data_IF_917382586911
#
_entry.id   IF_917382586911
#
_cell.length_a   1.000
_cell.length_b   1.000
_cell.length_c   1.000
_cell.angle_alpha   90.00
_cell.angle_beta   90.00
_cell.angle_gamma   90.00
#
_symmetry.space_group_name_H-M   'P 1'
#
loop_
_entity.id
_entity.type
_entity.pdbx_description
1 polymer ?
#
# COMPACT_ATOMS: atom_id res chain seq x y z
N UNK A 1 -14.28 -1.68 -9.48
CA UNK A 1 -14.49 -1.59 -7.77
C UNK A 1 -14.51 -0.06 -7.27
N UNK A 2 -15.56 1.18 -7.35
CA UNK A 2 -15.39 2.39 -7.08
C UNK A 2 -14.55 3.03 -6.09
N UNK A 3 -13.91 2.19 -5.04
CA UNK A 3 -13.25 2.83 -4.14
C UNK A 3 -11.81 2.80 -4.31
N UNK A 4 -11.11 1.88 -5.61
CA UNK A 4 -10.30 2.18 -5.77
C UNK A 4 -9.71 3.46 -6.97
N UNK A 5 -10.92 3.61 -7.49
CA UNK A 5 -10.89 4.79 -8.41
C UNK A 5 -11.04 6.08 -7.97
N UNK A 6 -11.50 6.02 -6.24
CA UNK A 6 -11.59 7.00 -5.28
C UNK A 6 -10.15 7.27 -4.87
N UNK A 7 -9.43 6.26 -4.74
CA UNK A 7 -8.38 5.80 -3.82
C UNK A 7 -7.13 7.00 -5.12
N UNK A 8 -7.50 6.86 -6.37
CA UNK A 8 -6.46 7.90 -7.01
C UNK A 8 -6.97 9.04 -7.16
N UNK A 9 -8.15 9.49 -6.65
CA UNK A 9 -8.20 10.47 -6.96
C UNK A 9 -8.04 11.89 -5.39
N UNK A 10 -8.27 10.74 -4.76
CA UNK A 10 -7.55 11.19 -3.10
C UNK A 10 -6.00 11.40 -3.30
N UNK A 11 -5.48 10.24 -3.81
CA UNK A 11 -4.05 10.50 -4.31
C UNK A 11 -3.45 11.40 -5.00
N UNK A 12 -4.04 11.91 -5.87
CA UNK A 12 -3.86 13.21 -7.09
C UNK A 12 -4.17 14.47 -6.41
N UNK A 13 -5.35 15.09 -5.09
CA UNK A 13 -5.84 15.56 -4.75
C UNK A 13 -4.56 15.85 -3.41
N UNK A 14 -3.97 15.01 -2.65
CA UNK A 14 -3.14 15.00 -1.42
C UNK A 14 -2.03 15.62 -1.76
N UNK A 15 -1.58 14.56 -2.99
CA UNK A 15 -0.12 15.25 -3.91
C UNK A 15 -0.21 16.23 -4.48
N UNK A 16 -1.10 16.75 -4.38
CA UNK A 16 -1.28 18.57 -4.76
C UNK A 16 -1.62 19.83 -3.66
N UNK A 17 -1.33 18.82 -2.71
CA UNK A 17 -1.88 20.12 -1.56
C UNK A 17 0.07 20.03 -0.74
N UNK A 18 0.80 19.07 -1.38
CA UNK A 18 2.17 19.30 -0.20
C UNK A 18 3.31 18.99 -1.14
N UNK A 19 4.33 19.53 -1.30
CA UNK A 19 5.85 19.62 -1.91
C UNK A 19 6.28 18.24 -1.82
N UNK A 20 6.11 17.37 -0.90
CA UNK A 20 7.00 15.95 -1.26
C UNK A 20 5.90 14.77 -1.24
N UNK A 21 6.69 13.70 -1.18
CA UNK A 21 5.91 11.82 -1.95
C UNK A 21 5.02 11.96 -0.81
N UNK A 22 4.05 11.78 -1.49
CA UNK A 22 2.69 10.29 -0.52
C UNK A 22 2.76 9.16 -0.25
N UNK A 23 2.49 9.16 0.57
CA UNK A 23 2.15 7.35 0.62
C UNK A 23 0.65 6.93 1.41
N UNK A 24 0.38 6.01 0.68
CA UNK A 24 -0.53 4.82 1.04
C UNK A 24 -0.03 3.62 1.83
N UNK A 25 -0.37 3.16 2.98
CA UNK A 25 0.15 1.96 3.81
C UNK A 25 -1.33 0.68 3.62
N UNK A 26 -1.01 -0.21 3.88
CA UNK A 26 -1.38 -1.46 3.85
C UNK A 26 -2.90 -1.99 3.08
N UNK A 27 -2.67 -0.87 1.32
CA UNK A 27 -3.40 -0.99 0.65
C UNK A 27 -4.72 -1.99 0.41
N UNK A 28 -3.81 -3.22 0.03
CA UNK A 28 -4.37 -4.85 0.74
C UNK A 28 -5.38 -4.98 1.57
N UNK A 29 -5.01 -4.37 2.59
CA UNK A 29 -5.90 -4.19 4.03
C UNK A 29 -7.30 -3.35 3.86
N UNK A 30 -6.89 -2.05 3.64
CA UNK A 30 -7.53 -1.22 3.29
C UNK A 30 -8.41 -1.37 2.11
N UNK A 31 -8.70 -2.25 1.14
CA UNK A 31 -9.16 -1.83 0.23
C UNK A 31 -10.18 -3.50 0.17
N UNK A 32 -9.92 -4.87 0.98
CA UNK A 32 -10.49 -5.79 0.99
C UNK A 32 -11.92 -5.80 1.84
N UNK A 33 -11.92 -4.93 2.52
CA UNK A 33 -13.41 -4.99 2.75
C UNK A 33 -14.60 -4.33 1.53
N UNK A 34 -13.89 -3.76 0.84
CA UNK A 34 -14.64 -3.41 -0.05
C UNK A 34 -14.64 -4.47 -1.54
N UNK A 35 -13.42 -4.83 -1.64
CA UNK A 35 -13.98 -6.52 -2.78
C UNK A 35 -14.72 -7.05 -2.04
N UNK A 36 -14.57 -7.45 -0.55
CA UNK A 36 -15.74 -8.37 0.32
C UNK A 36 -17.29 -7.78 -0.39
N UNK A 37 -17.50 -6.53 -0.05
CA UNK A 37 -18.83 -5.62 -0.68
C UNK A 37 -19.02 -5.70 -2.08
N UNK A 38 -18.24 -5.95 -3.09
CA UNK A 38 -18.26 -6.07 -4.45
C UNK A 38 -18.77 -7.54 -4.47
N UNK A 39 -18.32 -8.55 -3.92
CA UNK A 39 -18.18 -9.53 -3.64
C UNK A 39 -19.79 -9.93 -3.65
N UNK A 40 -20.39 -9.66 -2.89
CA UNK A 40 -21.13 -9.90 -1.92
C UNK A 40 -22.37 -9.88 -2.48
N UNK A 41 -22.77 -8.13 -3.54
CA UNK A 41 -23.44 -7.28 -4.05
C UNK A 41 -23.25 -8.32 -5.46
N UNK A 42 -22.32 -8.90 -6.30
CA UNK A 42 -22.51 -9.71 -7.28
C UNK A 42 -23.06 -10.99 -6.80
N UNK A 43 -22.72 -11.74 -6.18
CA UNK A 43 -23.31 -12.76 -5.71
C UNK A 43 -24.88 -12.52 -5.34
N UNK A 44 -25.11 -11.18 -4.51
CA UNK A 44 -27.01 -11.36 -4.76
C UNK A 44 -27.47 -11.09 -5.69
N UNK A 45 -26.52 -10.22 -7.08
CA UNK A 45 -27.04 -9.92 -8.54
C UNK A 45 -27.66 -11.17 -8.92
N UNK A 46 -26.14 -12.32 -9.08
CA UNK A 46 -26.26 -13.88 -9.87
C UNK A 46 -28.04 -14.74 -9.32
N UNK A 47 -27.62 -14.14 -7.29
CA UNK A 47 -28.96 -15.26 -6.93
C UNK A 47 -30.23 -14.95 -7.25
N UNK A 48 -30.22 -13.64 -7.50
CA UNK A 48 -31.56 -12.91 -8.35
C UNK A 48 -31.91 -13.26 -9.69
N UNK A 49 -30.99 -13.67 -10.56
CA UNK A 49 -31.01 -13.91 -11.39
C UNK A 49 -31.20 -15.43 -12.08
N UNK A 50 -31.54 -15.91 -10.68
CA UNK A 50 -31.74 -17.52 -10.53
C UNK A 50 -30.66 -18.73 -11.33
N UNK A 51 -29.39 -17.99 -10.97
CA UNK A 51 -28.26 -19.29 -11.42
C UNK A 51 -28.22 -19.67 -10.03
N UNK A 52 -27.59 -20.99 -10.48
CA UNK A 52 -27.43 -22.08 -9.62
C UNK A 52 -26.24 -21.83 -8.37
N UNK A 53 -26.67 -22.06 -6.85
CA UNK A 53 -25.74 -21.53 -5.84
C UNK A 53 -24.16 -21.39 -6.57
N UNK A 54 -23.80 -22.36 -6.91
CA UNK A 54 -22.34 -22.68 -7.06
C UNK A 54 -21.72 -21.87 -8.53
N UNK A 55 -22.57 -21.86 -9.53
CA UNK A 55 -22.70 -20.73 -10.59
C UNK A 55 -21.96 -19.21 -10.24
N UNK A 56 -23.16 -18.99 -9.15
CA UNK A 56 -23.09 -17.56 -8.61
C UNK A 56 -22.06 -17.00 -7.94
N UNK A 57 -21.19 -18.12 -7.14
CA UNK A 57 -20.32 -17.77 -6.17
C UNK A 57 -19.38 -17.57 -7.34
N UNK A 58 -19.12 -18.33 -8.34
CA UNK A 58 -17.96 -18.17 -9.38
C UNK A 58 -17.81 -16.94 -9.97
N UNK A 59 -18.89 -16.82 -10.82
CA UNK A 59 -19.23 -15.36 -11.64
C UNK A 59 -18.97 -14.43 -10.50
N UNK A 60 -19.82 -14.57 -8.98
CA UNK A 60 -19.09 -13.30 -8.27
C UNK A 60 -17.94 -12.86 -8.10
N UNK A 61 -17.45 -14.55 -8.13
CA UNK A 61 -15.95 -14.27 -7.69
C UNK A 61 -14.78 -13.25 -8.90
N UNK A 62 -15.39 -14.28 -10.06
CA UNK A 62 -14.16 -13.80 -11.15
C UNK A 62 -14.56 -12.23 -11.34
N UNK A 63 -15.78 -11.47 -11.28
CA UNK A 63 -16.46 -10.38 -11.62
C UNK A 63 -15.36 -9.69 -10.37
N UNK A 64 -15.14 -9.97 -9.19
CA UNK A 64 -14.61 -8.91 -7.77
C UNK A 64 -13.28 -9.43 -8.52
N UNK A 65 -12.28 -10.49 -8.61
CA UNK A 65 -11.43 -10.12 -9.26
C UNK A 65 -10.78 -9.34 -10.28
N UNK A 66 -11.83 -9.11 -11.89
CA UNK A 66 -11.90 -8.51 -12.64
C UNK A 66 -12.12 -7.41 -12.35
N UNK A 67 -12.47 -6.92 -11.25
CA UNK A 67 -12.71 -5.32 -10.82
C UNK A 67 -11.74 -4.78 -9.98
N UNK A 68 -11.13 -5.65 -9.41
CA UNK A 68 -10.03 -5.59 -8.52
C UNK A 68 -8.48 -4.98 -9.23
N UNK A 69 -8.55 -5.92 -10.38
CA UNK A 69 -7.65 -5.81 -11.24
C UNK A 69 -7.81 -4.90 -12.10
N UNK A 70 -8.54 -4.18 -12.69
CA UNK A 70 -9.09 -2.87 -13.13
C UNK A 70 -9.25 -1.50 -12.37
N UNK A 71 -9.33 -2.14 -10.88
CA UNK A 71 -8.91 -0.74 -10.33
C UNK A 71 -7.56 -0.48 -9.83
N UNK A 72 -6.59 -1.55 -9.91
CA UNK A 72 -5.56 -1.69 -10.20
C UNK A 72 -4.62 -0.98 -11.06
N UNK A 73 -4.83 -1.37 -12.22
CA UNK A 73 -4.27 -0.70 -13.73
C UNK A 73 -4.96 0.27 -13.65
N UNK A 74 -6.10 1.09 -13.27
CA UNK A 74 -6.71 2.61 -13.35
C UNK A 74 -5.67 3.27 -12.46
N UNK A 75 -5.20 2.72 -11.44
CA UNK A 75 -4.94 3.49 -9.93
C UNK A 75 -3.53 3.78 -10.71
N UNK A 76 -2.66 2.62 -11.27
CA UNK A 76 -0.95 2.90 -11.83
C UNK A 76 -1.34 4.10 -12.87
N UNK A 77 -1.96 3.58 -13.57
CA UNK A 77 -2.48 4.09 -15.00
C UNK A 77 -2.55 5.77 -14.58
N UNK A 78 -3.47 6.33 -13.81
CA UNK A 78 -4.12 7.87 -13.34
C UNK A 78 -2.52 8.10 -12.37
N UNK A 79 -2.09 7.53 -11.74
CA UNK A 79 -0.93 8.08 -10.60
C UNK A 79 0.75 8.54 -11.60
N UNK A 80 0.52 7.59 -12.74
CA UNK A 80 1.40 7.59 -13.84
C UNK A 80 1.20 8.68 -15.19
N UNK A 81 0.12 9.14 -15.38
CA UNK A 81 -0.28 9.87 -15.89
C UNK A 81 -0.71 10.98 -15.79
N UNK A 82 -1.22 11.58 -14.80
CA UNK A 82 -1.84 12.59 -14.44
C UNK A 82 -1.03 13.41 -13.40
N UNK A 83 -0.53 14.90 -14.27
CA UNK A 83 -0.11 15.65 -13.50
C UNK A 83 -0.46 16.01 -11.81
N UNK A 84 0.27 16.71 -10.98
CA UNK A 84 -0.37 17.18 -9.75
C UNK A 84 -0.50 18.90 -9.99
N UNK A 85 -0.83 19.47 -9.01
CA UNK A 85 -0.58 21.12 -9.19
C UNK A 85 0.24 21.32 -9.58
N UNK A 86 1.62 21.27 -9.45
CA UNK A 86 3.12 21.18 -9.79
C UNK A 86 3.09 21.30 -11.42
N UNK A 87 2.39 20.38 -12.08
CA UNK A 87 2.66 20.15 -13.56
C UNK A 87 3.16 18.86 -13.74
N UNK A 88 4.07 18.09 -11.76
CA UNK A 88 4.25 17.13 -12.81
C UNK A 88 3.74 15.39 -12.34
N UNK A 89 4.66 14.47 -12.66
CA UNK A 89 3.38 12.93 -12.45
C UNK A 89 4.22 13.22 -10.69
N UNK A 90 2.60 12.52 -9.87
CA UNK A 90 3.01 12.75 -8.43
C UNK A 90 4.06 11.59 -8.05
N UNK A 91 4.48 11.80 -6.70
CA UNK A 91 5.95 11.42 -6.43
C UNK A 91 4.67 10.63 -5.11
N UNK A 92 4.11 9.32 -5.48
CA UNK A 92 3.46 8.43 -4.52
C UNK A 92 3.95 7.30 -4.26
N UNK A 93 3.81 6.04 -3.46
CA UNK A 93 4.67 5.23 -2.48
C UNK A 93 2.68 4.50 -2.25
N UNK A 94 2.73 2.93 -2.79
CA UNK A 94 1.99 2.37 -2.17
C UNK A 94 2.90 1.18 -1.33
N UNK A 95 2.28 0.69 -0.03
CA UNK A 95 2.74 -0.54 0.85
C UNK A 95 1.46 -1.38 0.54
N UNK A 96 1.98 -2.76 1.09
CA UNK A 96 1.60 -4.01 1.05
C UNK A 96 1.80 -5.20 1.35
N UNK A 97 1.44 -6.39 1.67
CA UNK A 97 2.02 -7.58 1.44
C UNK A 97 1.52 -8.17 2.52
N UNK A 98 1.08 -7.78 3.75
CA UNK A 98 0.88 -8.38 4.94
C UNK A 98 -0.49 -8.72 5.22
N UNK A 99 -1.64 -8.37 4.12
CA UNK A 99 -3.00 -9.19 4.70
C UNK A 99 -2.91 -10.52 4.11
N UNK A 100 -3.30 -11.15 5.01
CA UNK A 100 -4.03 -12.55 4.44
C UNK A 100 -5.51 -13.24 4.09
N UNK A 101 -6.35 -12.34 4.31
CA UNK A 101 -7.71 -12.59 3.57
C UNK A 101 -7.31 -12.85 2.36
N UNK A 102 -8.59 -13.46 1.71
CA UNK A 102 -8.86 -13.64 0.43
C UNK A 102 -8.51 -12.68 -0.58
N UNK A 103 -9.23 -11.49 0.02
CA UNK A 103 -9.32 -10.43 -0.99
C UNK A 103 -7.99 -9.55 -0.72
N UNK A 104 -7.43 -9.63 0.11
CA UNK A 104 -6.38 -8.44 0.89
C UNK A 104 -5.13 -9.16 -0.06
N UNK A 105 -4.81 -10.66 -0.42
CA UNK A 105 -4.11 -11.85 -1.45
C UNK A 105 -4.14 -10.88 -2.93
N UNK A 106 -5.76 -10.83 -2.94
CA UNK A 106 -5.76 -11.01 -4.61
C UNK A 106 -5.59 -9.46 -5.02
N UNK A 107 -5.52 -8.67 -4.43
CA UNK A 107 -5.22 -7.08 -4.28
C UNK A 107 -4.03 -6.87 -4.80
N UNK A 108 -3.11 -7.63 -3.85
CA UNK A 108 -1.64 -7.73 -3.57
C UNK A 108 -1.17 -8.56 -5.18
N UNK A 109 -1.62 -9.34 -5.24
CA UNK A 109 -1.81 -10.38 -6.46
C UNK A 109 -1.50 -9.30 -7.53
N UNK A 110 -3.07 -8.39 -7.82
CA UNK A 110 -3.20 -7.83 -9.12
C UNK A 110 -2.08 -6.74 -9.27
N UNK A 111 -1.62 -6.17 -7.75
CA UNK A 111 -0.62 -5.16 -8.04
C UNK A 111 1.00 -5.35 -8.59
N UNK A 112 1.06 -6.57 -8.12
CA UNK A 112 2.41 -7.61 -8.55
C UNK A 112 2.37 -7.92 -10.10
N UNK A 113 1.01 -8.31 -10.58
CA UNK A 113 0.90 -8.97 -11.76
C UNK A 113 1.06 -7.56 -12.65
N UNK A 114 -0.26 -6.57 -12.36
CA UNK A 114 -0.21 -5.05 -13.45
C UNK A 114 1.05 -4.67 -13.51
N UNK A 115 2.02 -4.56 -12.67
CA UNK A 115 3.45 -3.78 -12.57
C UNK A 115 4.32 -4.91 -13.44
N UNK A 116 4.10 -5.94 -13.30
CA UNK A 116 5.06 -6.92 -14.19
C UNK A 116 4.64 -7.01 -15.51
N UNK A 117 3.34 -6.83 -16.13
CA UNK A 117 3.24 -7.03 -17.75
C UNK A 117 4.72 -6.21 -18.32
N UNK A 118 4.68 -6.83 -19.45
CA UNK A 118 6.04 -6.40 -20.15
C UNK A 118 5.67 -4.62 -20.56
N UNK A 119 4.83 -4.32 -21.25
CA UNK A 119 4.33 -3.38 -21.61
C UNK A 119 4.47 -2.15 -20.57
N UNK A 120 4.11 -2.62 -19.02
CA UNK A 120 4.03 -1.42 -18.30
C UNK A 120 5.29 -0.47 -17.90
N UNK A 121 5.79 0.76 -18.76
CA UNK A 121 6.66 1.34 -18.41
C UNK A 121 6.66 2.47 -16.78
N UNK A 122 5.61 2.11 -16.28
CA UNK A 122 5.23 3.18 -14.80
C UNK A 122 6.14 3.27 -13.73
N UNK A 123 6.50 4.33 -13.61
CA UNK A 123 7.52 4.01 -12.29
C UNK A 123 7.09 4.43 -11.01
N UNK A 124 5.21 5.33 -11.25
CA UNK A 124 4.48 5.24 -10.15
C UNK A 124 3.21 4.46 -10.01
N UNK A 125 2.88 4.27 -8.85
CA UNK A 125 3.13 4.60 -7.61
C UNK A 125 4.69 3.78 -7.47
N UNK A 126 5.66 4.05 -6.48
CA UNK A 126 6.23 3.22 -5.96
C UNK A 126 5.94 2.35 -5.15
N UNK A 127 6.34 1.08 -5.02
CA UNK A 127 5.80 -0.22 -4.69
C UNK A 127 6.66 -0.81 -3.48
N UNK A 128 5.73 -0.95 -2.41
CA UNK A 128 6.73 -1.37 -1.29
C UNK A 128 5.72 -2.42 -0.66
N UNK A 129 7.01 -3.30 -0.46
CA UNK A 129 6.31 -4.89 0.35
C UNK A 129 6.81 -5.14 1.39
N UNK A 130 5.97 -5.12 2.45
CA UNK A 130 6.12 -5.10 3.78
C UNK A 130 6.58 -6.68 3.63
N UNK A 131 7.71 -7.48 4.41
CA UNK A 131 7.84 -8.66 4.88
C UNK A 131 7.71 -9.13 6.13
N UNK A 132 7.19 -10.07 6.33
CA UNK A 132 7.54 -10.79 7.96
C UNK A 132 7.62 -11.91 7.50
N UNK A 133 8.71 -13.08 8.88
CA UNK A 133 8.45 -14.19 8.71
C UNK A 133 7.55 -15.36 8.92
N UNK A 134 6.84 -14.32 9.25
CA UNK A 134 5.30 -15.94 9.74
C UNK A 134 3.93 -15.03 8.90
N UNK A 135 4.49 -14.24 7.58
CA UNK A 135 3.21 -13.92 6.82
C UNK A 135 3.34 -14.36 5.13
N UNK A 136 4.70 -14.07 5.20
CA UNK A 136 5.14 -14.07 3.38
C UNK A 136 6.62 -14.37 3.19
N UNK A 137 7.46 -14.41 4.14
CA UNK A 137 8.68 -14.36 3.84
C UNK A 137 9.54 -16.18 3.57
N UNK A 138 8.70 -16.68 4.86
CA UNK A 138 9.23 -17.92 4.80
C UNK A 138 8.24 -18.81 4.41
N UNK A 139 8.83 -20.04 3.48
CA UNK A 139 7.65 -21.13 2.98
C UNK A 139 7.01 -21.87 3.99
N UNK A 140 6.10 -21.62 3.45
CA UNK A 140 4.74 -22.83 4.20
C UNK A 140 3.95 -21.33 5.13
N UNK A 141 4.44 -19.75 4.92
CA UNK A 141 3.61 -18.89 5.68
C UNK A 141 2.30 -18.95 4.62
N UNK A 142 1.32 -18.36 5.29
CA UNK A 142 0.09 -17.27 3.99
C UNK A 142 0.52 -17.26 2.88
N UNK A 143 1.40 -16.07 2.78
CA UNK A 143 1.95 -15.21 1.30
C UNK A 143 2.63 -15.42 0.99
N UNK A 144 3.59 -16.67 1.12
CA UNK A 144 4.79 -16.95 0.33
C UNK A 144 4.87 -16.90 -1.10
N UNK A 145 3.80 -17.33 -1.64
CA UNK A 145 3.27 -17.48 -3.34
C UNK A 145 3.50 -16.01 -3.37
N UNK A 146 2.80 -15.14 -2.96
CA UNK A 146 3.37 -13.57 -3.30
C UNK A 146 4.35 -12.91 -3.40
N UNK A 147 4.86 -13.53 -1.93
CA UNK A 147 6.50 -13.02 -1.88
C UNK A 147 7.42 -13.67 -2.98
N UNK A 148 7.37 -14.76 -3.43
CA UNK A 148 7.91 -15.27 -4.66
C UNK A 148 7.29 -14.46 -5.78
N UNK A 149 6.25 -13.93 -5.69
CA UNK A 149 5.58 -13.08 -7.01
C UNK A 149 6.25 -11.73 -6.98
N UNK A 150 6.73 -11.07 -6.15
CA UNK A 150 7.20 -9.77 -5.40
C UNK A 150 8.54 -9.87 -6.24
N UNK A 151 9.43 -11.03 -5.74
CA UNK A 151 10.45 -11.02 -5.90
C UNK A 151 10.60 -11.42 -7.56
N UNK A 152 10.12 -12.00 -8.55
CA UNK A 152 10.08 -11.97 -9.58
C UNK A 152 9.72 -10.58 -10.49
N UNK A 153 8.68 -9.92 -9.88
CA UNK A 153 8.31 -8.61 -10.00
C UNK A 153 9.43 -7.66 -9.85
N UNK A 154 9.99 -7.24 -9.24
CA UNK A 154 10.80 -6.41 -8.86
C UNK A 154 12.47 -6.92 -9.68
N UNK A 155 12.94 -8.51 -9.93
CA UNK A 155 13.81 -8.57 -10.85
C UNK A 155 14.05 -8.28 -12.21
N UNK A 156 11.96 -7.45 -12.72
CA UNK A 156 12.06 -7.62 -14.03
C UNK A 156 11.94 -6.12 -14.06
N UNK A 157 11.32 -5.24 -13.49
CA UNK A 157 10.55 -4.22 -12.86
C UNK A 157 11.01 -3.11 -11.79
N UNK A 158 12.22 -3.45 -11.32
CA UNK A 158 13.02 -2.92 -10.17
C UNK A 158 11.91 -2.97 -8.78
N UNK A 159 10.92 -2.56 -9.00
CA UNK A 159 10.33 -2.64 -7.39
C UNK A 159 9.12 -4.05 -7.55
N UNK A 160 8.74 -4.66 -6.42
CA UNK A 160 8.49 -3.84 -5.27
C UNK A 160 9.85 -3.74 -4.65
N UNK A 161 10.46 -2.72 -3.98
CA UNK A 161 10.94 -2.39 -2.83
C UNK A 161 10.29 -2.84 -1.31
N UNK A 162 11.11 -3.47 -0.60
CA UNK A 162 11.03 -4.47 0.56
C UNK A 162 11.45 -3.76 2.06
N UNK A 163 10.76 -3.88 2.83
CA UNK A 163 10.65 -3.23 4.41
C UNK A 163 10.82 -4.55 4.91
N UNK A 164 11.28 -4.83 6.10
CA UNK A 164 11.04 -6.08 7.11
C UNK A 164 10.03 -5.19 8.03
N UNK A 165 9.51 -6.20 9.19
CA UNK A 165 8.80 -5.99 9.97
C UNK A 165 8.77 -6.52 11.25
N UNK A 166 10.10 -7.46 10.87
CA UNK A 166 10.66 -8.31 12.08
C UNK A 166 11.71 -7.19 12.25
N UNK A 167 12.52 -6.74 12.04
CA UNK A 167 13.47 -6.26 11.85
C UNK A 167 13.63 -4.49 11.61
N UNK A 168 14.65 -3.75 12.11
CA UNK A 168 14.54 -2.55 11.86
C UNK A 168 13.96 -1.68 12.89
N UNK A 169 13.54 0.05 12.06
CA UNK A 169 12.62 0.50 12.96
C UNK A 169 11.16 0.47 12.98
N UNK A 170 10.74 0.00 11.92
CA UNK A 170 9.48 -0.80 11.87
C UNK A 170 8.79 -1.48 12.77
N UNK A 171 9.95 -2.46 13.23
CA UNK A 171 9.65 -3.96 13.68
C UNK A 171 9.00 -3.24 15.00
N UNK A 172 9.44 -2.29 15.66
CA UNK A 172 9.05 -2.19 17.80
C UNK A 172 6.92 -2.55 17.74
N UNK A 173 6.81 -0.99 16.96
CA UNK A 173 5.61 -1.21 16.52
C UNK A 173 5.02 -2.36 15.89
N UNK A 174 5.31 -2.79 15.06
CA UNK A 174 4.82 -3.66 14.69
C UNK A 174 4.46 -5.14 15.02
N UNK A 175 5.27 -5.49 16.19
CA UNK A 175 5.17 -6.63 17.32
C UNK A 175 4.14 -5.77 18.45
N UNK A 176 4.11 -4.93 18.38
CA UNK A 176 3.59 -4.26 19.36
C UNK A 176 1.80 -4.18 19.17
N UNK A 177 1.25 -3.81 17.49
CA UNK A 177 0.46 -3.96 16.97
C UNK A 177 0.02 -4.66 15.96
N UNK A 178 0.27 -6.56 15.66
CA UNK A 178 0.29 -6.88 14.51
C UNK A 178 -1.28 -6.98 14.09
N UNK A 179 -2.01 -7.27 15.07
CA UNK A 179 -3.05 -7.62 14.19
C UNK A 179 -3.84 -6.25 14.34
N UNK A 180 -3.81 -4.88 14.41
CA UNK A 180 -4.35 -3.77 13.99
C UNK A 180 -3.15 -2.60 12.60
N UNK A 181 -3.65 -2.97 11.43
CA UNK A 181 -2.49 -2.54 10.54
C UNK A 181 -2.93 -0.84 10.45
N UNK A 182 -3.61 -0.36 11.35
CA UNK A 182 -3.63 1.13 11.42
C UNK A 182 -2.39 1.99 12.90
N UNK A 183 -2.56 0.83 13.43
CA UNK A 183 -1.18 0.91 14.20
C UNK A 183 0.18 0.71 14.00
N UNK A 184 0.71 0.57 12.81
CA UNK A 184 2.14 0.52 12.15
C UNK A 184 2.48 0.79 11.30
N UNK A 185 3.46 1.46 10.70
CA UNK A 185 3.87 1.84 9.11
C UNK A 185 4.07 0.44 8.32
N UNK A 186 3.58 0.51 7.31
CA UNK A 186 4.31 -0.88 6.06
C UNK A 186 4.99 0.05 5.44
N UNK A 187 5.31 1.18 5.31
CA UNK A 187 5.09 2.15 4.14
C UNK A 187 5.97 3.41 4.67
N UNK A 188 7.03 4.01 3.76
CA UNK A 188 7.77 5.80 4.25
C UNK A 188 6.83 6.45 3.63
N UNK A 189 6.78 7.76 4.33
CA UNK A 189 6.56 8.62 3.86
C UNK A 189 7.68 8.87 2.48
N UNK A 190 7.18 9.28 1.56
CA UNK A 190 7.05 9.23 -0.06
C UNK A 190 8.86 8.87 -0.20
N UNK A 191 9.95 8.94 -0.02
CA UNK A 191 10.80 7.69 -0.66
C UNK A 191 10.95 7.04 0.74
N UNK A 192 11.44 7.48 1.80
CA UNK A 192 12.31 6.91 2.73
C UNK A 192 11.86 7.69 3.94
N UNK A 193 11.03 8.39 4.41
CA UNK A 193 10.66 9.36 5.59
C UNK A 193 9.90 8.36 6.73
N UNK A 194 10.50 8.05 7.82
CA UNK A 194 9.98 6.97 9.35
C UNK A 194 9.61 7.88 10.00
N UNK A 195 8.40 8.15 10.44
CA UNK A 195 7.59 8.48 11.42
C UNK A 195 7.49 7.19 12.67
N UNK A 196 8.41 6.43 12.99
CA UNK A 196 8.51 5.21 13.33
C UNK A 196 8.77 5.25 14.64
N UNK A 197 8.93 6.62 15.50
CA UNK A 197 8.84 6.88 16.83
C UNK A 197 7.24 7.17 17.40
N UNK A 198 7.11 6.01 18.39
CA UNK A 198 5.67 6.16 18.77
C UNK A 198 5.23 7.77 19.05
N UNK A 199 3.88 8.10 18.59
CA UNK A 199 3.70 9.15 19.04
C UNK A 199 1.88 8.91 19.61
N UNK A 200 1.98 9.36 20.91
CA UNK A 200 0.61 8.95 21.73
C UNK A 200 -0.34 10.15 21.67
N UNK A 201 -1.56 9.55 20.83
CA UNK A 201 -2.43 10.87 20.90
C UNK A 201 -3.13 11.71 22.25
N UNK A 202 -3.06 12.91 21.87
CA UNK A 202 -3.33 13.86 23.19
C UNK A 202 -4.49 13.96 23.78
N UNK A 203 -5.28 14.01 22.41
CA UNK A 203 -6.43 14.70 22.35
C UNK A 203 -8.15 13.73 22.80
N UNK A 204 -8.35 14.07 23.89
CA UNK A 204 -9.36 13.54 24.69
C UNK A 204 -10.38 13.70 24.10
N UNK A 205 -10.77 13.92 22.88
CA UNK A 205 -12.16 14.12 22.18
C UNK A 205 -11.69 12.90 21.11
N UNK A 206 -10.72 12.42 21.02
CA UNK A 206 -10.24 12.18 19.71
C UNK A 206 -10.28 10.27 20.07
N UNK A 207 -10.96 8.93 19.11
CA UNK A 207 -11.22 7.91 19.36
C UNK A 207 -9.49 7.02 19.69
N UNK A 208 -8.90 7.81 19.40
CA UNK A 208 -7.67 7.08 19.70
C UNK A 208 -6.81 8.24 20.68
N UNK A 209 -7.52 8.90 21.53
CA UNK A 209 -6.90 9.55 22.85
C UNK A 209 -6.06 8.08 23.47
N UNK A 210 -4.46 8.23 23.80
CA UNK A 210 -3.64 7.50 24.79
C UNK A 210 -3.65 6.35 23.40
N UNK A 211 -3.79 6.60 22.55
CA UNK A 211 -3.17 5.28 21.51
C UNK A 211 -1.68 6.24 20.82
N UNK A 212 -0.88 5.06 20.25
CA UNK A 212 0.10 5.33 19.54
C UNK A 212 -0.64 5.95 17.92
N UNK A 213 -0.48 6.63 17.47
CA UNK A 213 -0.89 7.33 16.07
C UNK A 213 0.40 7.26 15.23
N UNK A 214 0.05 6.61 13.67
CA UNK A 214 0.87 6.47 12.46
C UNK A 214 0.62 7.33 11.39
N UNK A 215 -0.77 6.59 11.13
CA UNK A 215 -1.30 6.78 10.02
C UNK A 215 -1.82 8.47 10.31
N UNK A 216 -2.16 9.26 9.09
CA UNK A 216 -1.99 10.81 9.45
C UNK A 216 -0.91 12.29 9.49
N UNK A 217 -0.11 10.83 10.63
CA UNK A 217 1.01 12.29 10.77
C UNK A 217 2.05 12.21 9.42
N UNK A 218 2.59 13.86 9.17
CA UNK A 218 3.47 14.28 8.19
C UNK A 218 5.35 14.61 8.66
N UNK A 219 5.87 14.89 7.88
CA UNK A 219 6.77 15.64 7.83
C UNK A 219 7.10 17.11 7.60
N UNK A 220 7.76 18.02 8.76
CA UNK A 220 6.96 19.27 8.32
C UNK A 220 8.43 20.21 7.32
N UNK A 221 9.09 19.03 6.44
CA UNK A 221 10.35 19.60 5.64
C UNK A 221 11.92 18.86 6.22
N UNK A 222 12.92 18.99 4.99
CA UNK A 222 14.45 18.40 5.54
C UNK A 222 15.04 19.80 5.43
N UNK A 223 16.15 19.34 6.28
CA UNK A 223 17.12 21.00 5.87
C UNK A 223 18.57 19.30 6.29
N UNK A 224 19.46 19.48 5.11
CA UNK A 224 20.57 18.87 5.03
C UNK A 224 22.20 19.69 5.64
N UNK A 225 22.50 18.99 6.47
CA UNK A 225 24.01 19.15 6.52
C UNK A 225 24.62 18.71 6.00
N UNK A 226 25.92 19.66 5.16
CA UNK A 226 26.72 19.41 4.45
C UNK A 226 27.93 18.92 5.57
N UNK A 227 28.21 17.79 6.22
CA UNK A 227 29.33 17.40 7.05
C UNK A 227 30.72 17.54 6.41
N UNK A 228 31.03 17.27 4.98
CA UNK A 228 32.02 17.51 4.16
C UNK A 228 32.51 19.10 4.35
N UNK A 229 31.87 20.01 3.78
CA UNK A 229 32.06 21.32 4.23
C UNK A 229 32.36 21.56 6.22
N UNK A 230 31.76 21.27 7.00
CA UNK A 230 32.14 20.73 8.22
C UNK A 230 33.08 20.48 8.49
N UNK A 231 33.97 18.94 7.83
CA UNK A 231 35.18 19.13 8.09
C UNK A 231 36.40 19.74 7.06
N UNK A 232 36.32 20.45 6.11
CA UNK A 232 36.88 21.44 5.22
C UNK A 232 37.18 22.74 6.49
N UNK A 233 35.84 23.16 7.06
CA UNK A 233 36.28 24.13 8.19
C UNK A 233 36.83 23.93 9.16
N UNK A 234 36.46 22.43 10.25
CA UNK A 234 37.28 22.18 11.29
C UNK A 234 38.62 22.37 11.55
N UNK A 235 39.17 22.16 10.56
CA UNK A 235 40.95 21.91 9.76
C UNK A 235 41.49 20.81 11.03
N UNK A 236 40.68 19.88 10.96
CA UNK A 236 40.94 18.76 12.16
C UNK A 236 40.51 19.36 13.81
#
# INVERSE_FOLDING_TARGET
MSALNLFGDITLAASSQQFGGFSTQNVDYIFAPYAEKTYNSKLEYYKNKKLSNELAKELAEEDTLSAIKQGIQGYEFKTSTVSNALGQIPFTSIGFGLDTSKWGRAITDAILTERSKPESTFVFPKLIFASSKDINLEPGTPNYDLFQKAVECSSRKLYPDYVSMDEGILAPAFNRHKDDPSQYLSVPMGCRSYNANAFINPVESDENFGKEVYVGRGNVGVVTLNLTKMAIESKG
#
